data_IF_612030453044
#
_entry.id   IF_612030453044
#
_cell.length_a   1.000
_cell.length_b   1.000
_cell.length_c   1.000
_cell.angle_alpha   90.00
_cell.angle_beta   90.00
_cell.angle_gamma   90.00
#
_symmetry.space_group_name_H-M   'P 1'
#
loop_
_entity.id
_entity.type
_entity.pdbx_description
1 polymer ?
#
# COMPACT_ATOMS: atom_id res chain seq x y z
N UNK A 1 2.89 -18.88 0.66
CA UNK A 1 2.81 -17.23 0.70
C UNK A 1 1.58 -16.89 -0.03
N UNK A 2 1.73 -17.36 -1.13
CA UNK A 2 0.09 -16.83 -2.25
C UNK A 2 -1.16 -17.44 -1.77
N UNK A 3 -1.19 -18.13 -0.74
CA UNK A 3 -2.16 -19.16 -0.17
C UNK A 3 -2.99 -18.40 1.21
N UNK A 4 -2.12 -16.97 1.92
CA UNK A 4 -2.58 -16.41 2.77
C UNK A 4 -3.44 -15.09 2.65
N UNK A 5 -2.73 -14.60 0.88
CA UNK A 5 -3.63 -13.19 0.24
C UNK A 5 -4.80 -13.56 -0.19
N UNK A 6 -5.33 -14.70 -0.73
CA UNK A 6 -6.37 -15.25 -1.28
C UNK A 6 -7.40 -15.20 0.20
N UNK A 7 -6.90 -15.53 1.42
CA UNK A 7 -7.69 -15.60 2.58
C UNK A 7 -7.84 -13.89 3.12
N UNK A 8 -6.97 -13.66 3.19
CA UNK A 8 -6.77 -11.98 3.46
C UNK A 8 -8.01 -11.45 2.52
N UNK A 9 -7.84 -11.36 1.12
CA UNK A 9 -8.99 -10.47 -0.07
C UNK A 9 -10.59 -11.47 0.43
N UNK A 10 -10.57 -12.83 0.80
CA UNK A 10 -12.21 -13.15 1.44
C UNK A 10 -12.32 -12.26 2.26
N UNK A 11 -11.21 -12.32 3.48
CA UNK A 11 -12.30 -11.93 4.80
C UNK A 11 -12.38 -10.55 4.74
N UNK A 12 -11.66 -9.62 3.62
CA UNK A 12 -11.70 -8.58 3.45
C UNK A 12 -13.52 -8.27 3.00
N UNK A 13 -13.43 -8.94 1.68
CA UNK A 13 -15.35 -9.07 1.21
C UNK A 13 -16.10 -9.36 2.14
N UNK A 14 -15.96 -10.00 3.46
CA UNK A 14 -16.99 -10.89 4.50
C UNK A 14 -16.84 -9.56 5.45
N UNK A 15 -16.13 -8.39 5.31
CA UNK A 15 -16.02 -7.16 6.24
C UNK A 15 -16.41 -6.41 5.64
N UNK A 16 -16.92 -6.09 4.58
CA UNK A 16 -17.78 -5.01 3.53
C UNK A 16 -18.64 -4.40 4.37
N UNK A 17 -19.07 -4.79 5.44
CA UNK A 17 -20.27 -4.00 6.74
C UNK A 17 -19.63 -3.42 7.63
N UNK A 18 -18.14 -3.96 8.11
CA UNK A 18 -17.23 -2.93 8.79
C UNK A 18 -16.31 -1.86 8.02
N UNK A 19 -16.68 -1.85 6.74
CA UNK A 19 -15.82 -1.18 5.80
C UNK A 19 -16.06 0.45 5.82
N UNK A 20 -16.86 0.69 6.58
CA UNK A 20 -17.78 1.89 7.04
C UNK A 20 -16.89 2.92 7.78
N UNK A 21 -15.83 2.25 8.67
CA UNK A 21 -15.17 2.92 10.14
C UNK A 21 -13.73 3.55 9.38
N UNK A 22 -13.31 4.06 10.16
CA UNK A 22 -11.99 4.83 9.52
C UNK A 22 -11.12 3.42 10.26
N UNK A 23 -11.32 2.66 11.06
CA UNK A 23 -10.29 1.74 11.74
C UNK A 23 -10.52 0.51 10.30
N UNK A 24 -11.36 0.25 9.57
CA UNK A 24 -11.60 -0.49 8.74
C UNK A 24 -11.09 -0.52 7.52
N UNK A 25 -11.17 0.65 7.37
CA UNK A 25 -10.30 1.29 5.80
C UNK A 25 -9.11 1.28 6.24
N UNK A 26 -8.34 1.89 7.32
CA UNK A 26 -7.50 1.91 7.67
C UNK A 26 -6.52 0.12 7.62
N UNK A 27 -7.04 -0.73 7.98
CA UNK A 27 -7.01 -2.11 7.92
C UNK A 27 -6.83 -2.46 6.87
N UNK A 28 -7.63 -2.10 5.57
CA UNK A 28 -7.50 -2.75 4.23
C UNK A 28 -5.91 -1.33 3.65
N UNK A 29 -5.95 -0.57 3.76
CA UNK A 29 -4.95 0.03 3.54
C UNK A 29 -3.70 -0.47 4.06
N UNK A 30 -3.32 -0.86 5.42
CA UNK A 30 -2.69 -1.26 5.87
C UNK A 30 -2.14 -3.02 5.11
N UNK A 31 -3.44 -3.79 4.70
CA UNK A 31 -3.15 -5.16 3.62
C UNK A 31 -2.76 -4.79 2.52
N UNK A 32 -3.32 -3.09 1.77
CA UNK A 32 -3.00 -3.07 0.40
C UNK A 32 -1.27 -2.68 0.45
N UNK A 33 -0.86 -2.34 1.53
CA UNK A 33 0.75 -1.77 1.38
C UNK A 33 1.06 -3.12 1.66
N UNK A 34 0.95 -4.11 2.26
CA UNK A 34 1.88 -5.12 2.26
C UNK A 34 1.69 -6.01 1.21
N UNK A 35 0.57 -5.84 0.39
CA UNK A 35 0.70 -6.38 -1.07
C UNK A 35 1.35 -5.67 -2.49
N UNK A 36 1.90 -4.78 -2.03
CA UNK A 36 2.01 -4.20 -3.16
C UNK A 36 1.32 -3.16 -4.10
N UNK A 37 0.36 -3.19 -3.80
CA UNK A 37 -1.06 -2.48 -3.92
C UNK A 37 -1.11 -0.93 -3.82
N UNK A 38 0.24 0.32 -3.95
CA UNK A 38 0.45 1.03 -3.37
C UNK A 38 -0.97 2.47 -3.40
N UNK A 39 -1.61 2.43 -4.94
CA UNK A 39 -2.33 3.35 -5.37
C UNK A 39 -3.99 2.91 -4.46
N UNK A 40 -3.61 1.74 -4.20
CA UNK A 40 -5.32 1.24 -3.63
C UNK A 40 -5.08 1.59 -1.81
N UNK A 41 -4.26 1.87 -1.87
CA UNK A 41 -3.44 1.75 -0.22
C UNK A 41 -3.99 3.33 -0.21
N UNK A 42 -3.00 3.92 -0.83
CA UNK A 42 -4.22 5.44 -0.61
C UNK A 42 -4.97 5.68 -0.79
N UNK A 43 -5.81 5.58 -1.45
CA UNK A 43 -7.45 5.36 -1.44
C UNK A 43 -7.74 5.11 -0.32
N UNK A 44 -7.55 3.82 0.24
CA UNK A 44 -8.21 3.39 1.62
C UNK A 44 -7.75 4.15 2.48
N UNK A 45 -6.35 4.57 2.78
CA UNK A 45 -5.95 5.59 3.93
C UNK A 45 -6.50 6.90 4.15
N UNK A 46 -6.95 7.85 2.74
CA UNK A 46 -7.67 8.59 2.67
C UNK A 46 -9.02 8.90 3.12
N UNK A 47 -9.79 7.32 2.82
CA UNK A 47 -11.25 7.19 3.30
C UNK A 47 -11.41 7.27 4.45
N UNK A 48 -10.00 6.50 5.30
CA UNK A 48 -9.85 6.48 7.13
C UNK A 48 -10.15 8.20 7.28
N UNK A 49 -8.95 9.02 6.88
CA UNK A 49 -8.49 9.92 7.26
C UNK A 49 -10.02 10.92 7.08
N UNK A 50 -10.67 10.27 6.28
CA UNK A 50 -12.01 11.29 6.25
C UNK A 50 -12.90 11.08 6.66
N UNK A 51 -13.20 9.93 7.08
CA UNK A 51 -13.91 9.34 8.03
C UNK A 51 -13.82 10.08 10.04
N UNK A 52 -12.41 10.02 10.05
CA UNK A 52 -11.64 10.83 11.13
C UNK A 52 -10.48 11.06 11.09
N UNK A 53 -10.36 12.54 10.84
CA UNK A 53 -9.11 13.40 10.71
C UNK A 53 -8.29 13.32 11.99
N UNK A 54 -9.20 12.73 12.79
CA UNK A 54 -7.96 12.80 13.68
C UNK A 54 -7.04 10.72 14.42
N UNK A 55 -7.51 10.17 13.06
CA UNK A 55 -7.05 8.59 12.65
C UNK A 55 -5.84 8.45 12.92
N UNK A 56 -4.47 8.84 14.26
CA UNK A 56 -3.35 8.53 13.60
C UNK A 56 -2.73 7.02 13.06
N UNK A 57 -3.07 6.09 12.96
CA UNK A 57 -2.79 4.78 12.33
C UNK A 57 -2.86 5.13 10.07
N UNK A 58 -4.71 5.77 10.25
CA UNK A 58 -4.93 6.50 8.69
C UNK A 58 -3.35 7.39 8.21
N UNK A 59 -3.29 8.50 8.88
CA UNK A 59 -2.16 9.66 8.47
C UNK A 59 -1.10 8.63 8.28
N UNK A 60 -0.30 7.69 8.99
CA UNK A 60 0.96 6.86 9.22
C UNK A 60 0.45 6.21 7.90
N UNK A 61 -0.28 5.43 7.51
CA UNK A 61 -0.28 4.92 6.42
C UNK A 61 -0.61 5.08 5.03
N UNK A 62 -0.94 5.96 4.70
CA UNK A 62 -1.35 7.34 3.98
C UNK A 62 0.33 7.82 3.66
N UNK A 63 1.13 8.60 5.00
CA UNK A 63 2.43 8.63 4.71
C UNK A 63 3.22 7.33 3.73
N UNK A 64 2.94 6.17 4.48
CA UNK A 64 3.67 4.94 3.91
C UNK A 64 3.23 4.60 2.75
N UNK A 65 2.08 5.00 2.10
CA UNK A 65 1.18 5.20 0.64
C UNK A 65 2.32 5.59 -0.29
N UNK A 66 2.45 7.39 -0.05
CA UNK A 66 3.05 8.17 -0.43
C UNK A 66 4.59 8.17 -0.94
N UNK A 67 5.08 7.49 0.04
CA UNK A 67 6.58 7.08 0.11
C UNK A 67 7.03 6.20 -0.39
N UNK A 68 6.12 5.14 -0.55
CA UNK A 68 6.54 3.71 -1.84
C UNK A 68 6.09 4.43 -2.62
N UNK A 69 5.19 5.06 -3.46
CA UNK A 69 4.93 5.98 -4.69
C UNK A 69 5.95 6.52 -5.15
N UNK A 70 6.27 7.38 -4.28
CA UNK A 70 7.40 8.09 -4.32
C UNK A 70 8.63 7.46 -4.60
N UNK A 71 9.08 6.13 -3.90
CA UNK A 71 10.04 5.32 -4.35
C UNK A 71 9.81 4.71 -5.96
N UNK A 72 9.12 4.06 -6.34
CA UNK A 72 8.49 3.29 -7.34
C UNK A 72 8.47 4.40 -8.73
N UNK A 73 8.03 6.01 -8.20
CA UNK A 73 8.57 6.73 -9.65
C UNK A 73 10.14 7.51 -9.43
N UNK A 74 10.53 7.18 -8.70
CA UNK A 74 12.38 7.58 -8.21
C UNK A 74 12.93 6.15 -9.33
N UNK A 75 12.51 4.86 -8.95
CA UNK A 75 13.32 3.77 -9.89
C UNK A 75 12.90 4.18 -11.47
N UNK A 76 11.33 4.14 -11.15
CA UNK A 76 11.08 4.13 -12.97
C UNK A 76 11.91 5.58 -13.85
N UNK A 77 12.23 6.71 -13.08
CA UNK A 77 12.77 7.63 -13.70
C UNK A 77 14.31 7.34 -13.13
N UNK A 78 15.13 6.65 -12.52
CA UNK A 78 16.89 6.58 -12.36
C UNK A 78 16.54 4.75 -11.86
N UNK A 79 16.71 3.95 -12.82
CA UNK A 79 16.68 2.87 -13.30
C UNK A 79 18.33 2.15 -12.32
N UNK A 80 18.47 1.56 -11.93
CA UNK A 80 19.30 1.44 -11.05
C UNK A 80 20.76 -0.02 -12.17
N UNK A 81 19.75 0.09 -13.38
CA UNK A 81 20.45 -0.54 -14.47
C UNK A 81 21.40 0.46 -15.29
N UNK A 82 21.22 1.38 -15.16
CA UNK A 82 22.53 2.61 -15.49
C UNK A 82 23.21 2.60 -14.95
N UNK A 83 23.48 1.25 -14.31
CA UNK A 83 25.17 1.25 -14.01
C UNK A 83 26.38 0.93 -14.97
N UNK A 84 27.55 1.96 -15.19
CA UNK A 84 28.47 1.31 -16.08
C UNK A 84 29.53 0.16 -16.05
N UNK A 85 29.26 -0.53 -15.16
CA UNK A 85 29.71 -2.13 -14.90
C UNK A 85 28.63 -2.89 -14.77
N UNK A 86 28.75 -3.61 -16.22
CA UNK A 86 28.35 -4.65 -16.57
C UNK A 86 29.97 -5.52 -16.38
N UNK A 87 29.54 -6.96 -15.80
CA UNK A 87 30.68 -7.38 -16.25
C UNK A 87 30.57 -7.82 -17.31
N UNK A 88 32.18 -7.70 -17.95
CA UNK A 88 32.23 -8.45 -19.17
C UNK A 88 32.03 -10.05 -19.55
N UNK A 89 31.34 -10.19 -20.12
CA UNK A 89 30.89 -11.63 -20.34
C UNK A 89 32.01 -12.18 -20.77
N UNK A 90 32.49 -13.66 -20.32
CA UNK A 90 33.41 -14.88 -21.11
C UNK A 90 33.17 -14.89 -21.86
#
# INVERSE_FOLDING_TARGET
QLREFDASLKRLEEGLAAERTADGHAALADTLIRLGRTDDAIAAAEAAVALNPHHEMAHYLLGNGYARENYSQLERRFPITASPHAPSEK
#
